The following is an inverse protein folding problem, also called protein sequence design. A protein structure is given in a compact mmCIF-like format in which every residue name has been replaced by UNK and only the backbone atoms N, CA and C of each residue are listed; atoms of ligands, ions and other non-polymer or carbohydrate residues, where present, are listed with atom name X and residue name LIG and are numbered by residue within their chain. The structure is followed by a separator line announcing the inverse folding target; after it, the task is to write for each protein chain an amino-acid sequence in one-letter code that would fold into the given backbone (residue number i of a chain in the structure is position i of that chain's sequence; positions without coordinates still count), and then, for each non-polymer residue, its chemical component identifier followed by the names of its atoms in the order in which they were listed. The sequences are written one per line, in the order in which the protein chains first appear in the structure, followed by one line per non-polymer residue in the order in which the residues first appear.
data_IF_350272065271
#
_entry.id   IF_350272065271
#
_cell.length_a   1.000
_cell.length_b   1.000
_cell.length_c   1.000
_cell.angle_alpha   90.00
_cell.angle_beta   90.00
_cell.angle_gamma   90.00
#
_symmetry.space_group_name_H-M   'P 1'
#
loop_
_entity.id
_entity.type
_entity.pdbx_description
1 polymer ?
#
# COMPACT_ATOMS: atom_id res chain seq x y z
N UNK A 1 15.31 27.80 9.21
CA UNK A 1 14.80 27.24 9.98
C UNK A 1 14.89 26.29 10.32
N UNK A 2 15.25 24.96 11.06
CA UNK A 2 14.98 23.56 10.92
C UNK A 2 13.62 23.38 12.15
N UNK A 3 12.74 22.99 11.61
CA UNK A 3 11.44 23.00 12.19
C UNK A 3 11.99 22.36 13.13
N UNK A 4 11.71 22.16 14.65
CA UNK A 4 11.97 21.42 15.95
C UNK A 4 10.64 20.51 16.05
N UNK A 5 10.83 19.70 15.75
CA UNK A 5 9.14 18.88 15.98
C UNK A 5 9.31 18.84 17.79
N UNK A 6 8.16 19.43 18.14
CA UNK A 6 8.35 19.70 19.70
C UNK A 6 7.57 18.56 19.96
N UNK A 7 7.98 17.37 21.13
CA UNK A 7 7.75 16.15 21.02
C UNK A 7 7.99 14.92 20.39
N UNK A 8 9.64 15.02 19.64
CA UNK A 8 10.38 14.22 19.03
C UNK A 8 10.66 12.79 19.71
N UNK A 9 10.99 12.90 21.31
CA UNK A 9 10.86 12.05 22.49
C UNK A 9 9.86 11.78 23.12
N UNK A 10 8.68 12.06 22.82
CA UNK A 10 7.48 11.29 23.59
C UNK A 10 7.38 10.56 22.38
N UNK A 11 7.47 10.86 21.18
CA UNK A 11 7.24 9.97 19.88
C UNK A 11 7.84 9.33 20.05
N UNK A 12 9.16 9.19 20.06
CA UNK A 12 10.51 7.81 20.09
C UNK A 12 10.03 7.00 20.93
N UNK A 13 9.66 7.43 22.23
CA UNK A 13 9.51 6.44 22.98
C UNK A 13 7.90 5.75 22.96
N UNK A 14 6.81 6.28 22.56
CA UNK A 14 5.95 5.76 22.03
C UNK A 14 6.15 4.51 21.05
N UNK A 15 6.77 4.81 20.01
CA UNK A 15 7.83 3.97 18.51
C UNK A 15 7.78 2.89 19.34
N UNK A 16 8.66 3.39 20.38
CA UNK A 16 9.42 1.96 21.18
C UNK A 16 8.67 0.89 21.86
N UNK A 17 7.85 1.60 22.14
CA UNK A 17 6.88 0.82 22.92
C UNK A 17 6.27 0.33 22.07
N UNK A 18 5.28 0.41 20.96
CA UNK A 18 5.05 -0.09 20.37
C UNK A 18 5.41 -1.14 19.66
N UNK A 19 6.66 -0.90 19.37
CA UNK A 19 7.76 -2.23 18.23
C UNK A 19 7.71 -2.83 19.34
N UNK A 20 8.04 -3.01 20.51
CA UNK A 20 8.27 -3.54 22.06
C UNK A 20 6.81 -4.66 21.63
N UNK A 21 5.65 -4.27 22.11
CA UNK A 21 4.21 -4.25 22.28
C UNK A 21 3.87 -5.50 20.93
N UNK A 22 4.35 -5.44 19.94
CA UNK A 22 4.21 -5.94 18.63
C UNK A 22 5.02 -7.09 17.73
N UNK A 23 6.13 -6.89 18.54
CA UNK A 23 7.40 -7.83 17.99
C UNK A 23 7.96 -7.62 16.64
N UNK A 24 7.82 -5.82 16.46
CA UNK A 24 8.14 -5.75 14.89
C UNK A 24 9.72 -5.15 15.00
N UNK A 25 9.99 -5.74 14.15
CA UNK A 25 11.64 -5.98 13.41
C UNK A 25 12.40 -5.01 13.28
N UNK A 26 11.41 -3.70 12.69
CA UNK A 26 12.10 -2.94 12.05
C UNK A 26 11.06 -1.56 11.66
N UNK A 27 11.81 -0.28 11.84
CA UNK A 27 10.55 0.63 11.56
C UNK A 27 11.51 2.27 10.34
N UNK A 28 10.69 2.51 9.36
CA UNK A 28 10.96 4.08 9.16
C UNK A 28 9.94 4.66 9.20
N UNK A 29 10.49 5.75 9.46
CA UNK A 29 9.35 7.35 9.67
C UNK A 29 9.50 8.58 8.67
N UNK A 30 9.07 9.72 7.87
CA UNK A 30 9.69 9.98 7.56
C UNK A 30 8.27 11.45 7.80
N UNK A 31 8.73 12.62 8.27
CA UNK A 31 7.84 13.63 8.61
C UNK A 31 8.58 14.64 7.50
N UNK A 32 7.19 15.16 6.72
CA UNK A 32 7.23 16.14 6.09
C UNK A 32 6.40 17.33 6.19
N UNK A 33 6.86 18.30 6.09
CA UNK A 33 6.11 19.59 6.49
C UNK A 33 6.34 20.54 5.19
N UNK A 34 5.47 20.90 4.49
CA UNK A 34 5.27 22.01 3.55
C UNK A 34 6.05 21.35 2.21
N UNK A 35 5.71 20.19 2.04
CA UNK A 35 6.84 19.32 0.82
C UNK A 35 7.95 19.24 0.85
N UNK A 36 8.96 19.35 2.09
CA UNK A 36 9.81 19.20 2.42
C UNK A 36 10.07 18.14 3.92
N UNK A 37 11.33 17.75 3.32
CA UNK A 37 11.35 16.34 4.73
C UNK A 37 11.75 17.10 5.80
N UNK A 38 10.97 17.25 6.94
CA UNK A 38 11.95 17.72 7.98
C UNK A 38 12.52 16.90 9.22
N UNK A 39 11.59 15.53 9.25
CA UNK A 39 12.87 14.14 10.13
C UNK A 39 13.04 13.16 9.32
N UNK A 40 14.13 12.69 9.50
CA UNK A 40 13.99 10.80 8.90
C UNK A 40 14.24 9.95 10.37
N UNK A 41 13.66 8.84 11.00
CA UNK A 41 13.94 7.91 12.22
C UNK A 41 13.76 6.71 11.80
N UNK A 42 14.80 5.86 12.16
CA UNK A 42 14.96 4.43 11.67
C UNK A 42 15.36 3.78 12.96
N UNK A 43 14.18 2.95 12.99
CA UNK A 43 14.28 2.36 14.09
C UNK A 43 14.41 0.56 13.77
N UNK A 44 15.06 -0.15 14.75
CA UNK A 44 15.13 -1.63 15.10
C UNK A 44 16.01 -2.31 13.47
N UNK A 45 15.88 -3.12 13.07
CA UNK A 45 16.82 -3.95 12.19
C UNK A 45 16.11 -4.42 10.46
N UNK A 46 16.48 -4.58 9.63
CA UNK A 46 15.93 -4.93 8.33
C UNK A 46 16.33 -6.15 8.58
N UNK A 47 17.23 -6.87 9.40
CA UNK A 47 17.88 -8.31 9.53
C UNK A 47 17.64 -8.81 11.26
N UNK A 48 17.04 -8.91 11.89
CA UNK A 48 17.42 -9.03 13.17
C UNK A 48 18.63 -10.17 13.47
N UNK A 49 18.62 -11.05 12.41
CA UNK A 49 19.40 -12.46 12.81
C UNK A 49 20.90 -11.97 12.92
N UNK A 50 21.05 -11.33 11.33
CA UNK A 50 22.02 -10.76 11.24
C UNK A 50 23.16 -9.41 11.84
N UNK A 51 21.95 -8.50 12.45
CA UNK A 51 21.82 -7.30 13.15
C UNK A 51 21.99 -6.17 12.11
N UNK A 52 21.17 -6.33 11.07
CA UNK A 52 21.40 -5.10 9.78
C UNK A 52 20.82 -4.19 10.16
N UNK A 53 20.92 -2.99 10.70
CA UNK A 53 20.14 -1.92 11.46
C UNK A 53 19.37 -1.12 9.80
N UNK A 54 17.53 -0.79 10.02
CA UNK A 54 17.19 -0.03 9.16
C UNK A 54 17.91 1.40 9.06
N UNK A 55 17.74 2.04 7.36
CA UNK A 55 19.13 3.32 7.50
C UNK A 55 18.05 3.61 6.15
N UNK A 56 18.50 4.82 5.81
CA UNK A 56 17.73 5.47 4.50
C UNK A 56 17.36 4.74 3.27
N UNK A 57 18.65 3.80 3.15
CA UNK A 57 18.50 2.85 2.07
C UNK A 57 18.05 1.74 2.05
N UNK A 58 17.04 1.40 3.10
CA UNK A 58 16.65 0.24 3.02
C UNK A 58 15.10 0.18 2.91
N UNK A 59 14.83 -0.96 2.16
CA UNK A 59 13.74 -0.86 0.82
C UNK A 59 12.52 -1.34 1.48
N UNK A 60 11.56 -1.02 1.73
CA UNK A 60 10.13 -1.47 1.99
C UNK A 60 9.38 -1.70 0.94
N UNK A 61 8.47 -2.46 1.28
CA UNK A 61 6.91 -2.99 -0.12
C UNK A 61 6.41 -2.35 0.81
N UNK A 62 5.56 -1.29 -0.65
CA UNK A 62 4.63 -0.39 -0.15
C UNK A 62 3.02 -0.90 -0.17
N UNK A 63 2.98 -2.19 -0.44
CA UNK A 63 1.92 -3.01 -0.13
C UNK A 63 0.86 -2.35 -1.05
N UNK A 64 -0.31 -1.84 -0.29
CA UNK A 64 -1.78 -1.23 -0.67
C UNK A 64 -1.29 0.40 -0.98
N UNK A 65 -0.09 0.98 -0.34
CA UNK A 65 0.05 2.08 -0.82
C UNK A 65 0.40 2.32 -2.64
N UNK A 66 0.78 1.33 -2.98
CA UNK A 66 1.56 1.20 -4.60
C UNK A 66 -0.08 1.91 -5.75
N UNK A 67 -1.67 1.62 -4.77
CA UNK A 67 -2.96 2.13 -5.06
C UNK A 67 -2.57 3.45 -5.61
N UNK A 68 -2.11 3.97 -4.99
CA UNK A 68 -1.89 5.52 -5.04
C UNK A 68 -1.23 6.08 -5.92
N UNK A 69 -0.40 5.19 -6.21
CA UNK A 69 0.81 5.54 -7.51
C UNK A 69 -0.11 4.88 -8.78
N UNK A 70 -0.67 3.87 -8.64
CA UNK A 70 -1.81 3.67 -9.93
C UNK A 70 -2.76 4.84 -10.35
N UNK A 71 -3.30 5.20 -8.89
CA UNK A 71 -4.28 6.12 -9.06
C UNK A 71 -3.78 7.40 -10.00
N UNK A 72 -2.35 8.04 -9.72
CA UNK A 72 -1.74 9.19 -9.76
C UNK A 72 -1.42 8.71 -11.61
N UNK A 73 -0.97 7.69 -11.53
CA UNK A 73 -0.49 7.63 -13.40
C UNK A 73 -1.79 7.26 -13.89
N UNK A 74 -3.13 6.80 -13.84
CA UNK A 74 -3.92 7.25 -14.12
C UNK A 74 -4.55 8.79 -14.79
N UNK A 75 -4.34 9.29 -13.48
CA UNK A 75 -5.04 10.60 -13.56
C UNK A 75 -3.75 11.27 -14.57
N UNK A 76 -2.89 11.10 -14.54
CA UNK A 76 -1.57 12.07 -15.48
C UNK A 76 -1.75 11.22 -17.53
N UNK A 77 -2.48 10.10 -17.08
CA UNK A 77 -2.86 9.60 -18.47
C UNK A 77 -4.43 10.32 -18.73
N UNK A 78 -4.89 10.45 -18.02
CA UNK A 78 -6.74 11.42 -18.52
C UNK A 78 -6.77 12.60 -18.88
N UNK A 79 -5.31 13.35 -17.85
CA UNK A 79 -5.05 14.75 -18.06
C UNK A 79 -4.29 14.84 -19.68
N UNK A 80 -3.39 13.69 -20.00
CA UNK A 80 -2.99 13.99 -21.37
C UNK A 80 -4.08 13.29 -22.73
N UNK A 81 -5.74 13.10 -22.26
CA UNK A 81 -6.28 12.91 -23.01
C UNK A 81 -6.46 11.28 -23.80
N UNK A 82 -5.42 10.65 -22.75
CA UNK A 82 -5.29 8.97 -23.15
C UNK A 82 -6.37 8.23 -22.22
N UNK A 83 -6.66 8.35 -21.67
CA UNK A 83 -7.91 7.41 -20.41
C UNK A 83 -8.74 8.96 -20.30
N UNK A 84 -10.14 8.11 -20.71
CA UNK A 84 -11.46 8.70 -20.17
C UNK A 84 -11.87 8.20 -18.67
N UNK A 85 -12.00 8.69 -17.46
CA UNK A 85 -12.21 7.84 -16.49
C UNK A 85 -13.93 7.60 -16.37
N UNK A 86 -14.71 8.21 -17.38
CA UNK A 86 -15.96 7.84 -17.61
C UNK A 86 -16.09 6.65 -18.73
N UNK A 87 -15.29 6.58 -19.19
CA UNK A 87 -15.39 5.45 -20.44
C UNK A 87 -15.33 3.99 -19.53
N UNK A 88 -16.10 2.88 -20.11
CA UNK A 88 -16.01 1.85 -19.54
C UNK A 88 -14.19 0.94 -19.26
N UNK A 89 -14.08 0.05 -18.51
CA UNK A 89 -12.71 -0.30 -18.37
C UNK A 89 -12.73 -1.52 -19.77
N UNK A 90 -13.62 -2.04 -20.33
CA UNK A 90 -13.38 -3.08 -21.56
C UNK A 90 -13.31 -2.38 -22.78
N UNK A 91 -12.93 -0.76 -22.84
CA UNK A 91 -12.45 -0.26 -23.72
C UNK A 91 -10.79 -0.27 -24.04
N UNK A 92 -10.29 0.06 -22.82
CA UNK A 92 -8.85 0.04 -22.20
C UNK A 92 -8.23 -1.73 -22.33
N UNK A 93 -9.31 -2.67 -21.81
CA UNK A 93 -9.18 -4.05 -21.23
C UNK A 93 -10.38 -4.68 -22.41
N UNK A 94 -10.29 -5.40 -23.08
CA UNK A 94 -11.06 -5.48 -23.94
C UNK A 94 -11.96 -6.85 -23.03
N UNK A 95 -10.66 -7.65 -22.73
CA UNK A 95 -11.10 -9.14 -21.52
C UNK A 95 -11.27 -8.85 -20.40
N UNK A 96 -12.12 -7.46 -20.06
CA UNK A 96 -12.22 -7.17 -18.56
C UNK A 96 -13.88 -7.69 -19.08
N UNK A 97 -14.21 -8.73 -17.93
CA UNK A 97 -15.85 -8.79 -17.95
C UNK A 97 -16.65 -8.70 -16.23
N UNK A 98 -17.42 -8.00 -16.31
CA UNK A 98 -18.43 -7.48 -15.28
C UNK A 98 -19.53 -8.86 -15.34
N UNK A 99 -19.93 -9.97 -14.95
CA UNK A 99 -21.18 -10.79 -15.63
C UNK A 99 -21.77 -10.33 -14.53
N UNK A 100 -21.61 -9.71 -13.25
CA UNK A 100 -22.62 -9.54 -12.46
C UNK A 100 -23.43 -8.19 -12.36
N UNK A 101 -23.22 -7.42 -13.66
CA UNK A 101 -23.89 -6.05 -13.16
C UNK A 101 -24.04 -5.95 -14.51
N UNK A 102 -25.68 -4.78 -14.87
CA UNK A 102 -26.37 -4.63 -15.77
C UNK A 102 -25.51 -3.53 -16.83
N UNK A 103 -24.79 -2.70 -15.83
CA UNK A 103 -24.18 -1.54 -16.48
C UNK A 103 -22.41 -1.59 -16.54
N UNK A 104 -21.88 -0.88 -17.55
CA UNK A 104 -20.46 -1.41 -17.37
C UNK A 104 -19.78 -0.85 -16.19
N UNK A 105 -18.08 -1.45 -15.59
CA UNK A 105 -17.57 -0.88 -14.93
C UNK A 105 -16.41 0.18 -15.52
N UNK A 106 -16.94 1.95 -14.92
CA UNK A 106 -15.89 2.56 -15.74
C UNK A 106 -14.59 2.47 -15.07
N UNK A 107 -13.53 3.69 -15.59
CA UNK A 107 -12.43 3.32 -15.09
C UNK A 107 -12.01 3.87 -13.19
N UNK A 108 -13.00 4.97 -13.37
CA UNK A 108 -13.38 5.55 -11.88
C UNK A 108 -13.56 4.70 -10.71
N UNK A 109 -14.74 4.00 -11.75
CA UNK A 109 -15.04 2.77 -10.51
C UNK A 109 -13.65 1.92 -9.37
N UNK A 110 -12.98 1.27 -10.90
CA UNK A 110 -11.67 0.75 -10.18
C UNK A 110 -10.97 1.69 -9.07
N UNK A 111 -10.31 3.19 -9.40
CA UNK A 111 -10.07 3.76 -8.45
C UNK A 111 -10.67 4.35 -7.05
N UNK A 112 -11.86 3.95 -6.99
CA UNK A 112 -12.69 4.61 -5.99
C UNK A 112 -13.08 3.97 -4.99
N UNK A 113 -12.52 2.22 -5.78
CA UNK A 113 -12.82 0.74 -5.28
C UNK A 113 -14.62 0.87 -5.13
N UNK A 114 -15.58 1.45 -6.10
CA UNK A 114 -16.60 1.54 -6.30
C UNK A 114 -17.10 0.33 -6.95
N UNK A 115 -16.22 -0.41 -7.65
CA UNK A 115 -16.81 -1.42 -8.82
C UNK A 115 -17.75 -2.44 -8.58
N UNK A 116 -17.81 -2.77 -7.40
CA UNK A 116 -18.51 -3.58 -6.55
C UNK A 116 -18.09 -5.26 -7.23
N UNK A 117 -16.78 -5.51 -7.50
CA UNK A 117 -16.11 -7.36 -7.65
C UNK A 117 -17.08 -8.02 -6.65
N UNK A 118 -17.25 -8.90 -7.34
CA UNK A 118 -17.46 -9.72 -6.19
C UNK A 118 -16.15 -10.66 -5.14
N UNK A 119 -16.62 -10.79 -4.54
CA UNK A 119 -15.15 -10.99 -3.53
C UNK A 119 -14.64 -12.39 -4.09
N UNK A 120 -13.49 -12.40 -4.40
CA UNK A 120 -12.80 -13.97 -5.26
C UNK A 120 -12.59 -14.88 -4.21
N UNK A 121 -13.50 -15.57 -3.77
CA UNK A 121 -13.39 -16.48 -2.56
C UNK A 121 -11.98 -16.92 -2.35
N UNK A 122 -11.25 -16.76 -1.17
CA UNK A 122 -10.03 -17.43 -0.39
C UNK A 122 -9.20 -18.38 -1.08
N UNK A 123 -10.29 -19.86 -1.42
CA UNK A 123 -10.18 -21.32 -1.52
C UNK A 123 -9.80 -21.01 -3.08
N UNK A 124 -9.63 -19.75 -4.26
CA UNK A 124 -9.80 -19.91 -5.57
C UNK A 124 -8.32 -19.10 -5.92
N UNK A 125 -8.17 -18.13 -4.94
CA UNK A 125 -6.54 -17.60 -4.74
C UNK A 125 -5.76 -17.56 -3.98
N UNK A 126 -5.72 -18.24 -2.98
CA UNK A 126 -4.64 -18.76 -2.33
C UNK A 126 -3.83 -19.61 -2.83
N UNK A 127 -4.30 -21.20 -3.68
CA UNK A 127 -3.33 -21.61 -4.40
C UNK A 127 -2.17 -21.15 -5.28
N UNK A 128 -3.28 -20.09 -5.84
CA UNK A 128 -2.22 -19.16 -6.92
C UNK A 128 -1.48 -18.18 -6.14
N UNK A 129 -1.46 -18.03 -5.32
CA UNK A 129 -0.80 -16.77 -4.75
C UNK A 129 0.25 -17.46 -3.79
N UNK A 130 0.12 -18.68 -3.69
CA UNK A 130 1.34 -19.60 -2.65
C UNK A 130 2.14 -20.06 -3.46
N UNK A 131 1.36 -20.72 -5.20
CA UNK A 131 2.48 -20.94 -6.23
C UNK A 131 3.35 -19.33 -6.49
N UNK A 132 3.23 -18.37 -6.92
CA UNK A 132 3.54 -16.79 -7.11
C UNK A 132 4.75 -16.84 -5.98
N UNK A 133 4.46 -17.25 -5.04
CA UNK A 133 5.44 -17.02 -3.51
C UNK A 133 5.12 -15.69 -2.94
N UNK A 134 3.49 -15.25 -3.28
CA UNK A 134 3.10 -13.70 -2.56
C UNK A 134 1.94 -14.28 -1.28
N UNK A 135 2.14 -15.25 -1.18
CA UNK A 135 1.14 -15.40 0.40
C UNK A 135 2.30 -15.97 1.29
N UNK A 136 3.13 -15.05 2.03
CA UNK A 136 3.81 -15.65 3.33
C UNK A 136 2.46 -15.02 4.56
N UNK A 137 3.20 -15.52 5.79
CA UNK A 137 2.85 -15.92 7.18
C UNK A 137 2.18 -14.46 7.25
N UNK A 138 2.07 -13.10 6.99
CA UNK A 138 1.90 -12.15 7.24
C UNK A 138 0.81 -11.71 7.33
N UNK A 139 0.26 -12.12 5.91
CA UNK A 139 -1.17 -12.25 4.90
C UNK A 139 -2.21 -12.74 5.41
N UNK A 140 -2.49 -13.81 6.31
CA UNK A 140 -3.31 -14.41 7.22
C UNK A 140 -3.92 -13.60 8.48
N UNK A 141 -3.28 -12.56 8.52
CA UNK A 141 -3.62 -11.75 9.87
C UNK A 141 -4.43 -10.49 9.08
N UNK A 142 -4.32 -10.08 7.60
CA UNK A 142 -5.07 -9.10 6.81
C UNK A 142 -6.46 -9.62 6.54
N UNK A 143 -6.65 -10.84 6.09
CA UNK A 143 -8.01 -11.29 6.04
C UNK A 143 -8.86 -12.47 7.00
N UNK A 144 -8.79 -11.63 8.77
CA UNK A 144 -9.39 -12.89 9.67
C UNK A 144 -10.64 -11.78 9.84
N UNK A 145 -10.33 -11.05 9.48
CA UNK A 145 -11.81 -10.21 10.11
C UNK A 145 -13.36 -10.85 9.27
N UNK A 146 -14.14 -10.86 10.05
CA UNK A 146 -14.98 -12.05 10.04
C UNK A 146 -15.79 -11.05 9.40
#
# INVERSE_FOLDING_TARGET
MPLSFTGLSLFEAYVEKVMRAYDACGMAVAIVDQGQPVQELFYGFRDREQKLPINQDTIFGLASVTKSFTCLAILHLAQQGKIDLDAPVSQYIPSFHNSHREKPVLVRHLMNHTGSFWPVKRKTVEPLARKMGLWGSGMDLAYSIP
#
